data_IF_772695921896
#
_entry.id   IF_772695921896
#
_cell.length_a   1.000
_cell.length_b   1.000
_cell.length_c   1.000
_cell.angle_alpha   90.00
_cell.angle_beta   90.00
_cell.angle_gamma   90.00
#
_symmetry.space_group_name_H-M   'P 1'
#
loop_
_entity.id
_entity.type
_entity.pdbx_description
1 polymer ?
#
# COMPACT_ATOMS: atom_id res chain seq x y z
N UNK A 1 21.01 24.88 -5.61
CA UNK A 1 20.49 24.51 -6.05
C UNK A 1 18.97 24.46 -6.08
N UNK A 2 18.53 24.45 -6.60
CA UNK A 2 16.85 24.76 -6.47
C UNK A 2 16.35 22.95 -6.54
N UNK A 3 15.39 23.53 -5.88
CA UNK A 3 14.60 22.08 -4.93
C UNK A 3 13.12 22.64 -5.93
N UNK A 4 13.17 21.36 -6.80
CA UNK A 4 11.63 21.14 -8.32
C UNK A 4 10.68 20.71 -7.74
N UNK A 5 10.82 20.30 -6.54
CA UNK A 5 9.22 19.91 -6.16
C UNK A 5 8.37 20.30 -6.41
N UNK A 6 6.87 20.07 -6.45
CA UNK A 6 5.78 20.62 -6.93
C UNK A 6 4.99 20.19 -5.59
N UNK A 7 4.00 21.38 -5.33
CA UNK A 7 2.55 20.49 -5.14
C UNK A 7 2.66 19.83 -3.53
N UNK A 8 2.32 19.11 -3.47
CA UNK A 8 2.23 17.95 -1.96
C UNK A 8 3.15 17.97 -1.68
N UNK A 9 4.11 17.05 -2.96
CA UNK A 9 5.76 16.75 -2.79
C UNK A 9 6.24 18.14 -2.21
N UNK A 10 6.40 19.25 -2.75
CA UNK A 10 7.37 20.13 -2.11
C UNK A 10 7.03 20.70 -0.77
N UNK A 11 5.89 19.88 -0.09
CA UNK A 11 5.77 20.57 1.32
C UNK A 11 6.14 18.87 1.87
N UNK A 12 6.23 18.00 1.71
CA UNK A 12 7.32 16.95 2.09
C UNK A 12 8.73 17.78 3.23
N UNK A 13 8.53 16.72 4.54
CA UNK A 13 9.54 17.20 5.59
C UNK A 13 9.74 15.59 6.18
N UNK A 14 11.14 15.66 6.35
CA UNK A 14 12.12 14.34 7.25
C UNK A 14 10.98 14.01 8.30
N UNK A 15 10.55 13.01 7.94
CA UNK A 15 9.51 11.78 9.01
C UNK A 15 8.43 11.85 8.71
N UNK A 16 7.99 12.72 7.57
CA UNK A 16 6.37 13.13 7.13
C UNK A 16 6.06 11.53 6.69
N UNK A 17 4.87 11.24 6.45
CA UNK A 17 3.87 9.55 6.11
C UNK A 17 3.60 9.50 4.22
N UNK A 18 4.51 9.13 3.78
CA UNK A 18 3.95 9.30 2.00
C UNK A 18 3.60 7.58 1.98
N UNK A 19 3.42 7.62 0.97
CA UNK A 19 2.44 6.04 0.31
C UNK A 19 3.34 5.85 -0.89
N UNK A 20 4.03 4.70 -0.84
CA UNK A 20 4.80 4.05 -2.01
C UNK A 20 4.20 3.03 -2.58
N UNK A 21 3.60 3.53 -3.84
CA UNK A 21 2.93 2.38 -4.29
C UNK A 21 3.91 1.87 -5.57
N UNK A 22 3.65 0.43 -5.42
CA UNK A 22 4.43 -0.34 -6.25
C UNK A 22 3.55 -1.43 -7.10
N UNK A 23 3.93 -1.19 -8.59
CA UNK A 23 3.23 -1.66 -8.90
C UNK A 23 3.10 -3.43 -9.23
N UNK A 24 4.33 -4.05 -8.75
CA UNK A 24 4.28 -5.25 -8.86
C UNK A 24 4.22 -5.76 -6.77
N UNK A 25 3.91 -5.23 -6.16
CA UNK A 25 3.20 -5.11 -4.63
C UNK A 25 2.31 -4.36 -4.28
N UNK A 26 1.86 -4.79 -3.17
CA UNK A 26 1.01 -3.61 -2.66
C UNK A 26 1.71 -2.49 -1.73
N UNK A 27 0.88 -1.51 -1.86
CA UNK A 27 0.99 0.03 -1.19
C UNK A 27 1.37 -0.11 0.02
N UNK A 28 2.83 0.30 0.52
CA UNK A 28 3.07 0.67 1.70
C UNK A 28 3.29 2.05 1.95
N UNK A 29 2.74 2.38 3.64
CA UNK A 29 3.09 3.62 3.98
C UNK A 29 4.65 3.92 4.76
N UNK A 30 5.19 4.67 4.70
CA UNK A 30 6.90 4.89 4.87
C UNK A 30 7.02 6.19 5.43
N UNK A 31 7.72 6.44 6.45
CA UNK A 31 8.31 7.81 6.52
C UNK A 31 9.42 8.27 5.52
N UNK A 32 9.93 9.50 5.17
CA UNK A 32 10.78 10.13 4.91
C UNK A 32 11.93 10.43 5.45
N UNK A 33 12.98 9.74 5.16
CA UNK A 33 14.05 9.47 5.73
C UNK A 33 15.10 10.79 5.51
N UNK A 34 15.24 11.22 4.38
CA UNK A 34 15.95 12.46 3.86
C UNK A 34 15.43 13.21 2.67
N UNK A 35 15.13 14.56 2.68
CA UNK A 35 15.27 15.08 1.36
C UNK A 35 16.37 15.97 1.05
N UNK A 36 16.97 15.59 -0.40
CA UNK A 36 18.28 15.92 -1.06
C UNK A 36 17.81 17.96 -1.24
N UNK A 37 19.03 19.18 -1.36
CA UNK A 37 18.71 20.16 -1.54
C UNK A 37 18.59 20.17 -3.43
N UNK A 38 18.69 18.92 -3.93
CA UNK A 38 18.06 18.98 -5.03
C UNK A 38 16.11 18.68 -5.67
N UNK A 39 15.88 17.98 -4.11
CA UNK A 39 14.56 17.63 -4.13
C UNK A 39 14.25 16.21 -4.42
N UNK A 40 15.26 15.23 -4.16
CA UNK A 40 15.47 13.89 -4.32
C UNK A 40 15.00 13.67 -2.78
N UNK A 41 13.95 12.24 -2.51
CA UNK A 41 13.27 11.96 -1.49
C UNK A 41 13.72 10.98 -1.31
N UNK A 42 14.33 10.17 -0.30
CA UNK A 42 14.94 9.16 0.35
C UNK A 42 14.50 8.21 1.37
N UNK A 43 14.19 6.86 1.02
CA UNK A 43 13.02 6.24 1.87
C UNK A 43 13.66 5.51 1.74
N UNK A 44 14.39 4.65 2.98
CA UNK A 44 14.79 3.07 3.00
C UNK A 44 15.68 3.35 2.12
N UNK A 45 15.73 2.00 1.25
CA UNK A 45 16.52 1.81 -0.09
C UNK A 45 16.06 2.61 -1.27
N UNK A 46 15.11 3.35 -0.98
CA UNK A 46 14.07 3.87 -2.52
C UNK A 46 15.02 5.50 -2.63
N UNK A 47 15.23 5.42 -3.81
CA UNK A 47 15.23 7.37 -3.95
C UNK A 47 14.25 7.49 -4.80
N UNK A 48 13.55 9.01 -4.85
CA UNK A 48 12.30 8.86 -5.26
C UNK A 48 13.19 10.83 -5.99
N UNK A 49 12.60 11.19 -7.49
CA UNK A 49 12.58 12.31 -8.06
C UNK A 49 11.80 13.39 -7.75
N UNK A 50 12.12 14.30 -8.14
CA UNK A 50 11.18 15.33 -8.24
C UNK A 50 9.66 15.34 -8.21
N UNK A 51 9.48 14.32 -8.73
CA UNK A 51 8.53 13.96 -9.09
C UNK A 51 7.45 13.00 -8.74
N UNK A 52 7.92 12.41 -7.57
CA UNK A 52 7.89 11.23 -6.71
C UNK A 52 7.84 9.59 -7.42
N UNK A 53 8.60 9.69 -8.56
CA UNK A 53 9.14 8.46 -9.09
C UNK A 53 10.22 8.06 -8.90
N UNK A 54 10.66 6.73 -8.31
CA UNK A 54 11.96 5.74 -7.92
C UNK A 54 12.74 6.08 -8.79
N UNK A 55 13.64 6.38 -9.02
CA UNK A 55 14.92 6.39 -9.61
C UNK A 55 15.79 4.44 -9.88
N UNK A 56 16.19 4.86 -11.03
CA UNK A 56 17.25 3.61 -11.56
C UNK A 56 16.10 2.26 -11.63
N UNK A 57 15.06 2.08 -12.03
CA UNK A 57 14.10 1.38 -12.47
C UNK A 57 13.65 1.60 -13.96
N UNK A 58 13.91 0.44 -14.80
CA UNK A 58 13.76 0.32 -16.24
C UNK A 58 12.10 0.48 -16.55
N UNK A 59 11.68 -0.29 -15.61
CA UNK A 59 9.70 -0.20 -15.52
C UNK A 59 8.90 -0.46 -14.08
N UNK A 60 7.72 -0.02 -14.38
CA UNK A 60 7.03 -0.02 -13.48
C UNK A 60 7.53 0.80 -12.12
N UNK A 61 7.97 1.51 -12.27
CA UNK A 61 8.79 2.00 -11.14
C UNK A 61 8.11 2.75 -9.88
N UNK A 62 8.23 2.35 -8.84
CA UNK A 62 7.52 2.33 -7.65
C UNK A 62 7.24 4.13 -7.39
N UNK A 63 6.30 4.46 -7.27
CA UNK A 63 5.84 6.25 -6.88
C UNK A 63 5.79 6.75 -5.55
N UNK A 64 5.30 7.57 -5.33
CA UNK A 64 4.79 8.38 -4.07
C UNK A 64 3.38 9.16 -4.50
N UNK A 65 2.61 8.60 -3.36
CA UNK A 65 1.53 9.30 -3.61
C UNK A 65 1.61 9.92 -1.82
N UNK A 66 0.08 10.87 -1.69
CA UNK A 66 0.27 11.89 -0.68
C UNK A 66 -0.42 10.60 0.18
N UNK A 67 0.01 10.84 1.44
CA UNK A 67 -0.53 10.10 2.33
C UNK A 67 -1.77 10.60 3.16
N UNK A 68 -2.98 9.87 3.23
CA UNK A 68 -4.35 10.26 3.92
C UNK A 68 -4.74 8.68 4.76
N UNK A 69 -5.09 9.39 5.92
CA UNK A 69 -5.78 8.36 7.08
C UNK A 69 -7.04 7.14 6.18
N UNK A 70 -7.51 8.10 5.18
CA UNK A 70 -8.48 7.02 4.17
C UNK A 70 -7.68 6.15 3.83
N UNK A 71 -6.81 6.71 3.11
CA UNK A 71 -5.52 5.44 2.28
C UNK A 71 -4.94 4.74 2.87
N UNK A 72 -4.42 4.75 4.14
CA UNK A 72 -3.80 4.55 5.25
C UNK A 72 -4.83 3.32 5.39
N UNK A 73 -6.12 3.56 5.88
CA UNK A 73 -6.68 2.56 5.94
C UNK A 73 -7.57 1.40 5.06
N UNK A 74 -7.51 1.80 3.62
CA UNK A 74 -7.64 0.85 2.77
C UNK A 74 -6.33 0.01 2.45
N UNK A 75 -5.41 0.58 2.63
CA UNK A 75 -4.05 -0.53 2.69
C UNK A 75 -3.94 -1.40 3.73
N UNK A 76 -4.48 -1.16 4.98
CA UNK A 76 -4.37 -2.10 5.87
C UNK A 76 -5.74 -2.96 5.63
N UNK A 77 -7.13 -2.38 5.25
CA UNK A 77 -8.08 -3.70 4.77
C UNK A 77 -7.87 -4.07 3.64
N UNK A 78 -6.79 -3.52 2.87
CA UNK A 78 -6.23 -4.47 1.70
C UNK A 78 -5.51 -6.10 2.00
N UNK A 79 -4.58 -5.72 3.13
CA UNK A 79 -3.63 -6.85 3.86
C UNK A 79 -4.39 -7.41 4.58
N UNK A 80 -5.38 -6.98 5.29
CA UNK A 80 -6.13 -8.11 6.50
C UNK A 80 -7.10 -8.97 5.25
N UNK A 81 -7.70 -8.23 4.39
CA UNK A 81 -8.24 -9.18 3.37
C UNK A 81 -7.73 -9.97 3.14
N UNK A 82 -6.27 -10.02 2.47
CA UNK A 82 -5.48 -11.32 1.67
C UNK A 82 -5.31 -12.03 2.31
N UNK A 83 -4.51 -11.63 3.88
CA UNK A 83 -4.04 -12.85 4.75
C UNK A 83 -5.28 -13.60 5.49
N UNK A 84 -6.78 -12.59 5.35
CA UNK A 84 -8.06 -14.08 5.53
C UNK A 84 -7.94 -15.00 4.69
N UNK A 85 -8.35 -14.56 3.44
CA UNK A 85 -8.36 -14.99 2.31
C UNK A 85 -7.49 -16.50 2.19
N UNK A 86 -6.06 -16.24 2.24
CA UNK A 86 -4.74 -16.94 2.28
C UNK A 86 -4.76 -18.33 3.29
N UNK A 87 -6.10 -17.99 4.24
CA UNK A 87 -6.39 -18.40 5.79
C UNK A 87 -7.26 -19.68 5.13
N UNK A 88 -8.23 -18.85 5.17
CA UNK A 88 -9.06 -19.35 4.16
C UNK A 88 -9.32 -20.44 3.13
N UNK A 89 -8.57 -20.35 2.24
CA UNK A 89 -8.38 -20.73 1.38
C UNK A 89 -6.96 -22.38 1.49
N UNK A 90 -6.61 -22.36 2.80
CA UNK A 90 -5.56 -23.18 3.44
C UNK A 90 -6.62 -24.33 4.27
N UNK A 91 -8.10 -23.69 5.03
CA UNK A 91 -8.61 -24.59 5.47
C UNK A 91 -9.64 -26.13 5.17
N UNK A 92 -9.27 -27.28 5.78
CA UNK A 92 -10.22 -28.40 5.22
C UNK A 92 -11.54 -28.20 5.51
N UNK A 93 -12.60 -27.59 4.24
CA UNK A 93 -14.04 -27.61 4.84
C UNK A 93 -14.70 -28.64 4.69
N UNK A 94 -13.81 -29.68 4.46
CA UNK A 94 -14.94 -31.00 4.32
C UNK A 94 -14.25 -31.75 5.91
N UNK A 95 -13.93 -30.97 7.01
CA UNK A 95 -13.70 -31.30 8.25
C UNK A 95 -14.20 -30.28 9.39
N UNK A 96 -14.77 -29.61 8.60
CA UNK A 96 -15.83 -28.63 9.36
C UNK A 96 -17.49 -29.53 9.56
N UNK A 97 -18.17 -28.99 10.47
CA UNK A 97 -19.06 -28.99 10.89
C UNK A 97 -20.48 -28.73 10.37
N UNK A 98 -21.51 -29.36 9.66
CA UNK A 98 -22.56 -29.08 8.52
C UNK A 98 -22.87 -26.98 8.71
N UNK A 99 -23.07 -27.31 10.29
CA UNK A 99 -23.33 -26.29 10.52
C UNK A 99 -22.62 -24.70 10.45
N UNK A 100 -21.31 -24.72 10.65
CA UNK A 100 -20.52 -24.11 10.15
C UNK A 100 -20.30 -23.50 8.32
N UNK A 101 -20.39 -24.81 7.98
CA UNK A 101 -20.28 -24.84 6.28
C UNK A 101 -21.50 -23.83 6.28
N UNK A 102 -22.69 -24.05 5.97
CA UNK A 102 -24.08 -23.46 5.81
C UNK A 102 -23.87 -21.80 6.34
N UNK A 103 -23.26 -21.97 7.33
CA UNK A 103 -22.87 -20.09 7.61
C UNK A 103 -22.00 -19.44 6.91
N UNK A 104 -21.08 -20.32 6.44
CA UNK A 104 -19.81 -19.83 5.41
C UNK A 104 -20.29 -19.50 3.87
N UNK A 105 -21.56 -20.60 3.75
CA UNK A 105 -22.38 -20.50 2.51
C UNK A 105 -22.89 -19.00 2.71
N UNK A 106 -23.93 -18.99 3.45
CA UNK A 106 -25.00 -18.15 3.61
C UNK A 106 -24.20 -16.66 4.13
N UNK A 107 -22.90 -16.15 4.46
CA UNK A 107 -21.82 -15.12 4.47
C UNK A 107 -21.52 -15.17 3.22
N UNK A 108 -20.83 -16.09 2.42
CA UNK A 108 -20.46 -15.73 1.01
C UNK A 108 -21.36 -14.99 -0.30
N UNK A 109 -22.81 -16.35 -0.16
CA UNK A 109 -23.32 -15.70 -1.03
C UNK A 109 -24.42 -14.18 -0.74
N UNK A 110 -24.87 -14.01 0.38
CA UNK A 110 -25.81 -13.08 1.07
C UNK A 110 -24.73 -11.50 1.16
N UNK A 111 -23.28 -11.55 0.64
CA UNK A 111 -22.61 -10.20 1.16
C UNK A 111 -22.09 -9.93 -0.37
N UNK A 112 -21.85 -10.71 -1.27
CA UNK A 112 -21.54 -10.70 -2.12
C UNK A 112 -22.20 -10.36 -3.46
N UNK A 113 -23.48 -10.26 -3.53
CA UNK A 113 -24.34 -10.36 -5.00
C UNK A 113 -25.59 -9.26 -4.48
N UNK A 114 -25.23 -8.06 -3.75
CA UNK A 114 -26.49 -7.09 -3.10
C UNK A 114 -25.55 -5.52 -4.25
#
# INVERSE_FOLDING_TARGET
MTDKRQGWLAELRVGDLVIIEDPRNSSTVKKVDKITPTGRINIESYVFNQNGLAMGWDYSAPRLAQYSTEAHQEIKDYRKRNVLALELSSKNFKSLPLEKLVKIKEIIEGSGYE
#
